data_IF_524908470260
#
_entry.id   IF_524908470260
#
_cell.length_a   1.000
_cell.length_b   1.000
_cell.length_c   1.000
_cell.angle_alpha   90.00
_cell.angle_beta   90.00
_cell.angle_gamma   90.00
#
_symmetry.space_group_name_H-M   'P 1'
#
loop_
_entity.id
_entity.type
_entity.pdbx_description
1 polymer ?
#
# COMPACT_ATOMS: atom_id res chain seq x y z
N UNK A 1 7.47 3.26 3.65
CA UNK A 1 7.14 1.49 3.91
C UNK A 1 6.60 0.85 4.54
N UNK A 2 6.00 0.06 4.18
CA UNK A 2 4.79 -1.18 4.79
C UNK A 2 5.98 -1.99 5.57
N UNK A 3 5.87 -2.48 6.89
CA UNK A 3 6.89 -3.66 7.53
C UNK A 3 7.03 -4.85 6.58
N UNK A 4 5.53 -5.02 6.07
CA UNK A 4 5.43 -6.38 4.76
C UNK A 4 5.87 -6.00 3.82
N UNK A 5 6.19 -5.00 3.15
CA UNK A 5 7.27 -4.89 1.82
C UNK A 5 8.69 -5.19 2.24
N UNK A 6 9.12 -4.47 3.30
CA UNK A 6 10.50 -4.73 3.84
C UNK A 6 11.07 -6.32 3.92
N UNK A 7 9.51 -6.76 4.82
CA UNK A 7 10.26 -8.14 5.49
C UNK A 7 10.28 -9.26 3.92
N UNK A 8 9.50 -8.73 2.96
CA UNK A 8 9.43 -9.23 1.33
C UNK A 8 10.57 -9.31 1.11
N UNK A 9 11.23 -7.46 0.51
CA UNK A 9 12.55 -7.45 -0.09
C UNK A 9 13.81 -8.18 0.31
N UNK A 10 13.60 -7.76 1.73
CA UNK A 10 14.72 -8.52 2.43
C UNK A 10 15.24 -10.55 1.87
N UNK A 11 14.25 -10.71 2.08
CA UNK A 11 14.03 -12.21 1.70
C UNK A 11 13.91 -12.53 0.17
N UNK A 12 14.01 -11.45 -0.88
CA UNK A 12 14.21 -11.46 -2.22
C UNK A 12 16.17 -11.45 -2.69
N UNK A 13 16.73 -12.40 -2.93
CA UNK A 13 17.87 -12.20 -2.60
C UNK A 13 18.71 -12.21 -4.59
N UNK A 14 18.20 -11.29 -4.87
CA UNK A 14 18.06 -11.52 -6.99
C UNK A 14 17.36 -10.45 -7.27
N UNK A 15 17.33 -10.20 -8.61
CA UNK A 15 16.75 -9.25 -9.37
C UNK A 15 14.57 -9.61 -9.19
N UNK A 16 14.02 -8.53 -8.87
CA UNK A 16 12.42 -8.58 -8.71
C UNK A 16 12.42 -7.72 -9.49
N UNK A 17 10.72 -7.90 -10.35
CA UNK A 17 10.00 -7.05 -11.14
C UNK A 17 9.12 -6.57 -9.98
N UNK A 18 9.07 -5.33 -9.88
CA UNK A 18 7.73 -4.60 -9.51
C UNK A 18 6.97 -3.86 -10.25
N UNK A 19 5.86 -4.13 -10.29
CA UNK A 19 4.32 -3.91 -11.03
C UNK A 19 3.91 -2.43 -10.13
N UNK A 20 4.17 -1.53 -10.38
CA UNK A 20 3.14 -0.04 -9.82
C UNK A 20 2.92 0.87 -10.62
N UNK A 21 1.52 1.20 -10.41
CA UNK A 21 0.41 1.72 -11.44
C UNK A 21 0.16 1.49 -13.21
N UNK A 22 0.58 -0.27 -12.97
CA UNK A 22 0.50 -0.48 -14.19
C UNK A 22 2.27 -0.59 -15.40
N UNK A 23 2.66 0.11 -14.22
CA UNK A 23 4.19 0.11 -15.29
C UNK A 23 5.38 -0.81 -14.10
N UNK A 24 5.69 -1.55 -15.33
CA UNK A 24 6.43 -2.98 -14.83
C UNK A 24 8.44 -2.00 -14.60
N UNK A 25 8.92 -2.00 -13.40
CA UNK A 25 10.46 -2.37 -13.46
C UNK A 25 11.07 -3.33 -12.95
N UNK A 26 11.98 -3.77 -13.41
CA UNK A 26 13.32 -4.21 -12.44
C UNK A 26 13.85 -3.92 -11.90
N UNK A 27 13.99 -4.43 -10.75
CA UNK A 27 15.07 -3.95 -9.55
C UNK A 27 16.24 -5.26 -9.24
N UNK A 28 17.26 -4.62 -9.31
CA UNK A 28 18.56 -5.58 -8.57
C UNK A 28 18.72 -5.72 -7.30
N UNK A 29 18.15 -4.91 -6.52
CA UNK A 29 18.22 -4.94 -5.24
C UNK A 29 17.12 -3.75 -4.53
N UNK A 30 16.38 -4.35 -2.92
CA UNK A 30 16.29 -3.37 -1.91
C UNK A 30 16.63 -2.14 -2.20
N UNK A 31 18.14 -1.77 -2.14
CA UNK A 31 18.40 -0.10 -2.11
C UNK A 31 18.12 0.68 -3.47
N UNK A 32 18.19 0.39 -4.75
CA UNK A 32 17.61 0.52 -5.58
C UNK A 32 15.99 1.22 -5.95
N UNK A 33 15.25 -0.17 -5.07
CA UNK A 33 14.05 -0.01 -4.03
C UNK A 33 13.36 1.17 -4.12
N UNK A 34 14.16 1.25 -2.99
CA UNK A 34 14.40 2.60 -1.79
C UNK A 34 14.46 3.93 -2.15
N UNK A 35 16.04 3.78 -2.97
CA UNK A 35 15.79 5.62 -3.95
C UNK A 35 14.74 5.70 -4.86
N UNK A 36 14.29 4.57 -5.90
CA UNK A 36 12.86 4.64 -6.23
C UNK A 36 11.63 5.71 -5.62
N UNK A 37 11.38 6.55 -6.61
CA UNK A 37 10.72 7.64 -6.36
C UNK A 37 8.80 6.81 -6.20
N UNK A 38 8.84 5.76 -5.99
CA UNK A 38 7.72 5.08 -5.57
C UNK A 38 7.25 5.39 -4.34
N UNK A 39 5.72 5.93 -4.28
CA UNK A 39 4.87 6.54 -2.93
C UNK A 39 5.25 5.81 -1.61
N UNK A 40 5.88 6.14 -0.85
CA UNK A 40 6.22 5.34 0.69
C UNK A 40 4.79 5.04 1.06
N UNK A 41 3.87 5.18 0.98
CA UNK A 41 2.11 4.79 1.13
C UNK A 41 1.91 3.25 0.36
N UNK A 42 2.23 2.67 0.06
CA UNK A 42 1.88 1.42 -0.96
C UNK A 42 1.57 0.22 -0.20
N UNK A 43 1.02 -0.53 -0.16
CA UNK A 43 0.78 -1.71 0.07
C UNK A 43 1.12 -3.08 -1.02
N UNK A 44 1.76 -4.29 -1.01
CA UNK A 44 1.65 -5.41 -1.84
C UNK A 44 0.76 -5.69 -2.31
N UNK A 45 -0.28 -5.37 -3.15
CA UNK A 45 -1.31 -6.60 -3.04
C UNK A 45 -1.53 -7.77 -3.81
N UNK A 46 -0.16 -8.19 -4.23
CA UNK A 46 0.30 -9.15 -5.03
C UNK A 46 1.54 -9.73 -4.96
N UNK A 47 1.89 -11.07 -4.95
CA UNK A 47 3.17 -11.16 -4.66
C UNK A 47 2.84 -12.76 -5.77
N UNK A 48 3.65 -12.48 -7.38
CA UNK A 48 3.89 -13.52 -8.47
C UNK A 48 5.07 -13.94 -8.49
N UNK A 49 5.17 -15.17 -9.56
CA UNK A 49 6.54 -15.49 -10.09
C UNK A 49 6.33 -15.37 -11.51
N UNK A 50 7.63 -14.87 -12.41
CA UNK A 50 7.38 -14.87 -13.50
C UNK A 50 8.60 -15.40 -14.52
N UNK A 51 8.71 -16.16 -15.16
CA UNK A 51 10.28 -16.86 -15.64
C UNK A 51 11.25 -17.05 -14.66
N UNK A 52 10.37 -17.59 -13.04
CA UNK A 52 12.02 -17.52 -12.15
C UNK A 52 12.22 -16.31 -11.44
N UNK A 53 11.78 -15.59 -11.69
CA UNK A 53 11.83 -13.89 -11.20
C UNK A 53 10.55 -13.82 -10.19
N UNK A 54 10.73 -13.27 -8.97
CA UNK A 54 9.66 -12.80 -8.26
C UNK A 54 9.35 -11.54 -8.74
N UNK A 55 7.77 -11.34 -9.06
CA UNK A 55 6.96 -10.22 -9.55
C UNK A 55 5.77 -9.82 -8.17
N UNK A 56 6.33 -8.24 -8.07
CA UNK A 56 5.54 -7.75 -6.43
C UNK A 56 4.53 -6.66 -6.91
N UNK A 57 3.57 -7.00 -7.10
CA UNK A 57 2.46 -5.80 -7.64
C UNK A 57 2.39 -5.13 -6.33
N UNK A 58 2.13 -3.50 -6.72
CA UNK A 58 2.38 -2.55 -5.41
C UNK A 58 1.12 -1.61 -5.89
N UNK A 59 -0.02 -1.51 -4.88
CA UNK A 59 -1.17 -0.50 -4.67
C UNK A 59 -0.51 0.85 -4.44
N UNK A 60 -1.10 1.63 -4.52
CA UNK A 60 -1.39 2.76 -3.66
C UNK A 60 -1.85 2.50 -1.98
N UNK A 61 -1.43 2.87 -0.96
CA UNK A 61 -2.53 3.31 0.03
C UNK A 61 -3.51 4.04 0.23
N UNK A 62 -4.98 3.88 0.06
CA UNK A 62 -5.76 5.05 0.14
C UNK A 62 -5.82 5.13 1.64
N UNK A 63 -5.84 6.15 2.27
CA UNK A 63 -6.62 6.13 3.87
C UNK A 63 -8.01 5.42 3.33
N UNK A 64 -8.49 5.01 4.53
CA UNK A 64 -9.83 4.99 4.68
C UNK A 64 -10.57 6.20 5.08
N UNK A 65 -11.52 6.65 3.76
CA UNK A 65 -11.94 8.19 4.24
C UNK A 65 -13.16 7.98 5.23
N UNK A 66 -13.15 8.20 6.55
CA UNK A 66 -14.54 8.31 7.18
C UNK A 66 -15.90 8.60 6.16
N UNK A 67 -16.67 7.70 5.75
CA UNK A 67 -17.87 8.50 5.23
C UNK A 67 -18.70 9.28 6.12
N UNK A 68 -18.37 10.30 5.86
CA UNK A 68 -19.14 11.39 7.72
C UNK A 68 -20.46 11.69 7.07
N UNK A 69 -21.03 10.93 5.83
CA UNK A 69 -22.25 10.99 5.52
C UNK A 69 -22.99 10.08 5.82
N UNK A 70 -22.94 9.27 6.40
CA UNK A 70 -23.75 7.87 6.92
C UNK A 70 -25.01 7.89 7.99
N UNK A 71 -25.22 6.72 7.87
CA UNK A 71 -26.69 7.19 8.70
C UNK A 71 -25.95 6.94 10.05
N UNK A 72 -24.99 6.38 10.91
CA UNK A 72 -24.52 6.24 12.09
C UNK A 72 -23.86 7.76 12.45
N UNK A 73 -23.43 8.64 11.88
CA UNK A 73 -23.07 9.76 11.85
C UNK A 73 -24.70 10.58 12.13
N UNK A 74 -25.59 10.52 11.53
CA UNK A 74 -26.61 10.96 11.76
C UNK A 74 -27.24 10.49 13.08
N UNK A 75 -27.19 9.41 13.41
CA UNK A 75 -27.64 8.98 14.18
C UNK A 75 -26.70 9.50 15.86
N UNK A 76 -25.44 9.73 15.79
CA UNK A 76 -24.43 9.87 16.67
C UNK A 76 -25.10 11.43 16.88
N UNK A 77 -25.05 12.20 15.43
CA UNK A 77 -25.23 13.25 16.21
C UNK A 77 -26.96 14.02 16.78
N UNK A 78 -27.95 12.81 16.44
CA UNK A 78 -29.17 13.11 17.27
C UNK A 78 -29.03 12.75 19.02
N UNK A 79 -28.24 11.53 18.69
CA UNK A 79 -27.81 11.13 20.46
C UNK A 79 -27.13 11.88 21.28
N UNK A 80 -26.20 12.85 20.79
CA UNK A 80 -25.14 13.49 21.57
C UNK A 80 -25.05 14.95 21.03
N UNK A 81 -25.79 15.73 20.15
CA UNK A 81 -25.82 16.54 19.61
C UNK A 81 -25.27 17.59 19.11
N UNK A 82 -23.72 16.74 18.99
CA UNK A 82 -22.38 16.98 18.18
C UNK A 82 -22.03 15.71 16.87
N UNK A 83 -21.46 16.49 16.22
CA UNK A 83 -20.68 15.80 15.05
C UNK A 83 -19.74 14.78 15.74
N UNK A 84 -19.54 13.42 15.38
CA UNK A 84 -18.30 12.81 16.14
C UNK A 84 -17.01 13.32 15.32
N UNK A 85 -16.27 13.37 16.28
CA UNK A 85 -14.79 14.35 16.10
C UNK A 85 -13.90 12.51 16.18
N UNK A 86 -13.18 13.02 14.67
CA UNK A 86 -12.14 11.55 14.70
C UNK A 86 -11.15 12.14 14.98
N UNK A 87 -10.39 13.37 15.83
CA UNK A 87 -8.69 14.11 15.62
C UNK A 87 -8.85 14.22 17.26
#
# INVERSE_FOLDING_TARGET
MSFELNAILDRIKGNFICVYDGESKVFSSKDEFERSNIEKNCYVSAISSQDGMVVLELKKWNSPIADTNSDWVKEYEKQFGTAPSFF
#
